data_IF_854471143606
#
_entry.id   IF_854471143606
#
_cell.length_a   1.000
_cell.length_b   1.000
_cell.length_c   1.000
_cell.angle_alpha   90.00
_cell.angle_beta   90.00
_cell.angle_gamma   90.00
#
_symmetry.space_group_name_H-M   'P 1'
#
loop_
_entity.id
_entity.type
_entity.pdbx_description
1 polymer ?
#
# COMPACT_ATOMS: atom_id res chain seq x y z
N UNK A 1 1.44 26.09 -10.55
CA UNK A 1 0.96 25.56 -9.76
C UNK A 1 -0.05 25.02 -8.53
N UNK A 2 -1.18 24.57 -8.80
CA UNK A 2 -2.10 23.52 -8.30
C UNK A 2 -2.08 22.25 -8.43
N UNK A 3 -1.69 21.97 -9.53
CA UNK A 3 -1.27 20.36 -10.02
C UNK A 3 -0.39 19.81 -9.71
N UNK A 4 0.80 20.88 -9.31
CA UNK A 4 2.41 20.47 -9.01
C UNK A 4 2.02 20.17 -7.15
N UNK A 5 1.33 21.23 -6.57
CA UNK A 5 1.62 20.80 -5.04
C UNK A 5 0.32 19.46 -4.68
N UNK A 6 -0.61 19.09 -5.64
CA UNK A 6 -1.21 17.66 -5.76
C UNK A 6 -0.82 16.74 -6.16
N UNK A 7 0.06 16.51 -6.69
CA UNK A 7 1.17 15.47 -7.12
C UNK A 7 2.13 15.39 -6.00
N UNK A 8 2.57 16.56 -5.44
CA UNK A 8 3.54 16.45 -4.50
C UNK A 8 2.90 15.81 -2.84
N UNK A 9 1.54 16.32 -2.59
CA UNK A 9 0.72 15.79 -1.61
C UNK A 9 0.97 14.20 -1.78
N UNK A 10 -0.05 13.61 -2.92
CA UNK A 10 -0.16 12.26 -3.34
C UNK A 10 0.77 11.37 -3.21
N UNK A 11 2.37 12.13 -4.12
CA UNK A 11 3.57 11.33 -3.99
C UNK A 11 4.18 11.05 -2.34
N UNK A 12 3.94 11.87 -1.09
CA UNK A 12 4.46 12.02 0.15
C UNK A 12 3.49 11.13 0.82
N UNK A 13 1.99 11.29 0.43
CA UNK A 13 1.41 9.93 0.86
C UNK A 13 1.34 8.72 0.81
N UNK A 14 2.19 9.02 -0.52
CA UNK A 14 1.96 7.44 -1.76
C UNK A 14 3.62 7.05 -0.63
N UNK A 15 4.54 7.34 -0.49
CA UNK A 15 6.05 7.54 -0.13
C UNK A 15 5.73 6.52 1.73
N UNK A 16 5.27 7.56 2.06
CA UNK A 16 4.68 7.20 3.55
C UNK A 16 3.85 6.00 3.59
N UNK A 17 3.00 5.91 2.92
CA UNK A 17 2.01 4.43 2.97
C UNK A 17 3.31 3.34 2.74
N UNK A 18 3.78 3.79 1.87
CA UNK A 18 4.87 2.58 0.88
C UNK A 18 5.97 2.39 2.66
N UNK A 19 6.59 3.07 2.66
CA UNK A 19 7.35 3.01 4.13
C UNK A 19 6.45 2.35 5.52
N UNK A 20 5.50 2.13 5.88
CA UNK A 20 4.51 1.79 6.62
C UNK A 20 4.85 0.13 6.04
N UNK A 21 4.25 -0.05 5.12
CA UNK A 21 4.44 -1.33 4.52
C UNK A 21 5.99 -2.25 4.15
N UNK A 22 6.96 -1.44 4.09
CA UNK A 22 7.83 -2.03 3.75
C UNK A 22 8.97 -2.59 5.05
N UNK A 23 8.78 -1.32 5.63
CA UNK A 23 9.74 -1.38 6.92
C UNK A 23 9.13 -1.82 8.50
N UNK A 24 7.01 -2.60 7.79
CA UNK A 24 6.38 -2.96 9.12
C UNK A 24 6.07 -2.24 10.13
N UNK A 25 6.08 -1.06 9.90
CA UNK A 25 5.87 0.43 11.41
C UNK A 25 4.31 -0.60 12.14
N UNK A 26 4.13 -0.50 13.20
CA UNK A 26 3.44 -1.01 13.70
C UNK A 26 2.23 -2.12 13.65
N UNK A 27 3.63 -3.15 12.37
CA UNK A 27 3.16 -4.37 12.61
C UNK A 27 1.49 -4.34 10.81
N UNK A 28 1.78 -3.07 10.51
CA UNK A 28 1.28 -2.50 9.24
C UNK A 28 1.09 -3.84 8.19
N UNK A 29 2.01 -4.27 7.67
CA UNK A 29 2.14 -5.68 6.76
C UNK A 29 0.97 -6.69 7.16
N UNK A 30 1.57 -6.92 8.77
CA UNK A 30 0.97 -8.28 9.44
C UNK A 30 -0.65 -8.05 10.28
N UNK A 31 -0.85 -6.95 10.15
CA UNK A 31 -2.76 -6.33 10.43
C UNK A 31 -3.09 -6.03 8.83
N UNK A 32 -2.78 -6.04 8.07
CA UNK A 32 -3.24 -5.89 6.79
C UNK A 32 -3.91 -7.39 5.75
N UNK A 33 -2.62 -8.03 6.27
CA UNK A 33 -2.20 -9.21 6.42
C UNK A 33 -3.73 -10.24 6.74
N UNK A 34 -3.96 -10.46 7.93
CA UNK A 34 -4.78 -10.43 9.00
C UNK A 34 -6.50 -9.68 8.19
N UNK A 35 -6.31 -8.76 7.96
CA UNK A 35 -7.50 -8.30 7.43
C UNK A 35 -8.26 -9.17 6.45
N UNK A 36 -7.03 -9.38 5.40
CA UNK A 36 -7.27 -9.93 4.07
C UNK A 36 -8.22 -11.38 4.50
N UNK A 37 -7.09 -11.97 5.68
CA UNK A 37 -7.48 -13.69 5.40
C UNK A 37 -9.03 -13.55 6.71
N UNK A 38 -9.62 -12.23 7.66
CA UNK A 38 -10.46 -12.23 7.56
C UNK A 38 -11.96 -12.21 6.57
N UNK A 39 -11.17 -11.34 5.88
CA UNK A 39 -11.98 -11.20 4.74
C UNK A 39 -13.03 -12.63 4.23
N UNK A 40 -11.61 -12.96 3.90
CA UNK A 40 -11.95 -14.20 2.75
C UNK A 40 -12.57 -15.56 3.43
N UNK A 41 -12.05 -15.73 5.34
CA UNK A 41 -13.21 -16.45 5.89
C UNK A 41 -14.18 -16.22 5.96
N UNK A 42 -14.62 -15.15 5.84
CA UNK A 42 -16.40 -14.49 5.84
C UNK A 42 -16.44 -14.56 4.80
N UNK A 43 -15.92 -14.54 3.62
CA UNK A 43 -16.49 -14.46 2.39
C UNK A 43 -16.54 -16.27 2.17
N UNK A 44 -15.86 -17.41 2.43
CA UNK A 44 -15.88 -18.28 2.46
C UNK A 44 -16.93 -19.13 3.20
N UNK A 45 -17.23 -18.33 4.46
CA UNK A 45 -18.61 -19.41 4.84
C UNK A 45 -19.72 -18.47 4.52
N UNK A 46 -19.81 -17.50 3.29
CA UNK A 46 -20.70 -16.82 2.49
C UNK A 46 -20.99 -18.02 1.17
N UNK A 47 -20.24 -18.11 0.61
CA UNK A 47 -19.95 -18.50 -0.54
C UNK A 47 -20.17 -20.59 -0.37
N UNK A 48 -19.79 -21.30 0.91
CA UNK A 48 -19.62 -22.29 1.30
C UNK A 48 -18.40 -22.93 0.53
N UNK A 49 -17.48 -22.28 -0.05
CA UNK A 49 -16.39 -22.99 -0.72
C UNK A 49 -15.53 -22.97 -0.13
N UNK A 50 -14.96 -24.31 0.18
CA UNK A 50 -14.06 -24.71 1.11
C UNK A 50 -12.77 -24.37 0.41
N UNK A 51 -12.52 -24.09 -0.14
CA UNK A 51 -10.98 -23.67 -1.22
C UNK A 51 -10.63 -22.81 -0.91
N UNK A 52 -11.55 -21.53 -0.52
CA UNK A 52 -11.32 -19.93 -0.29
C UNK A 52 -10.67 -19.66 1.34
N UNK A 53 -10.90 -21.04 2.43
CA UNK A 53 -9.91 -20.84 3.25
C UNK A 53 -8.91 -21.85 3.37
N UNK A 54 -8.32 -21.95 2.09
CA UNK A 54 -6.56 -22.20 1.93
C UNK A 54 -6.12 -20.36 2.79
N UNK A 55 -4.94 -21.16 2.88
CA UNK A 55 -4.12 -19.40 4.40
C UNK A 55 -3.35 -19.00 2.78
N UNK A 56 -3.54 -17.96 2.06
CA UNK A 56 -3.52 -16.83 1.09
C UNK A 56 -1.98 -16.98 1.01
N UNK A 57 -1.12 -17.22 -0.06
CA UNK A 57 -0.17 -17.10 0.02
C UNK A 57 0.73 -15.84 -0.08
N UNK A 58 -0.34 -14.71 -0.13
CA UNK A 58 -0.09 -13.24 -0.14
C UNK A 58 -0.05 -12.94 1.15
N UNK A 59 0.89 -13.35 2.28
CA UNK A 59 1.26 -12.46 3.81
C UNK A 59 2.22 -11.55 3.57
N UNK A 60 2.45 -11.03 4.66
CA UNK A 60 3.16 -9.78 5.21
C UNK A 60 4.16 -9.73 4.30
N UNK A 61 5.23 -10.63 3.25
CA UNK A 61 5.75 -9.99 2.36
C UNK A 61 5.66 -9.60 1.01
N UNK A 62 3.97 -9.86 0.66
CA UNK A 62 3.71 -9.68 -0.24
C UNK A 62 3.50 -7.60 -0.06
N UNK A 63 2.55 -7.54 1.29
CA UNK A 63 2.79 -6.04 1.89
C UNK A 63 3.75 -5.12 1.44
N UNK A 64 4.99 -5.81 2.25
CA UNK A 64 6.11 -5.23 2.32
C UNK A 64 6.96 -4.84 0.66
N UNK A 65 6.70 -5.91 -0.04
CA UNK A 65 6.86 -6.01 -1.67
C UNK A 65 6.41 -5.27 -2.31
N UNK A 66 4.92 -4.82 -2.11
CA UNK A 66 3.92 -3.60 -2.41
C UNK A 66 4.77 -2.01 -1.84
N UNK A 67 5.37 -2.14 -0.58
CA UNK A 67 5.68 -0.91 0.08
C UNK A 67 6.66 -0.57 -0.53
N UNK A 68 7.65 -1.45 -1.06
CA UNK A 68 9.46 -0.86 -1.25
C UNK A 68 9.18 -0.78 -2.87
N UNK A 69 7.57 -1.01 -3.48
CA UNK A 69 7.64 -0.33 -5.37
C UNK A 69 6.60 0.83 -5.01
N UNK A 70 5.77 1.34 -4.00
CA UNK A 70 5.32 2.22 -3.89
C UNK A 70 5.84 3.61 -2.98
N UNK A 71 6.87 3.32 -2.06
CA UNK A 71 7.86 3.95 -1.37
C UNK A 71 8.61 5.05 -2.39
N UNK A 72 9.46 3.93 -3.61
CA UNK A 72 10.09 4.92 -4.61
C UNK A 72 9.30 5.49 -5.36
N UNK A 73 7.88 5.07 -5.69
CA UNK A 73 7.29 5.63 -7.33
C UNK A 73 6.62 6.70 -6.31
N UNK A 74 5.91 6.88 -4.98
CA UNK A 74 5.60 8.30 -4.35
C UNK A 74 6.74 8.86 -4.13
N UNK A 75 7.90 9.08 -4.16
CA UNK A 75 9.03 9.98 -3.89
C UNK A 75 9.10 10.58 -5.50
N UNK A 76 9.37 9.56 -6.50
CA UNK A 76 9.49 9.91 -7.96
C UNK A 76 8.08 11.09 -8.08
N UNK A 77 6.71 10.99 -7.82
CA UNK A 77 5.66 11.61 -7.98
C UNK A 77 5.87 12.96 -7.22
N UNK A 78 6.07 12.39 -6.11
CA UNK A 78 6.53 13.66 -5.44
C UNK A 78 7.45 15.01 -5.88
N UNK A 79 8.49 14.57 -6.04
CA UNK A 79 9.96 15.22 -6.83
C UNK A 79 9.48 15.96 -8.37
N UNK A 80 8.90 15.31 -9.02
CA UNK A 80 7.80 15.81 -10.61
C UNK A 80 7.12 17.04 -9.73
N UNK A 81 5.90 16.55 -8.50
CA UNK A 81 5.31 17.59 -8.23
C UNK A 81 5.83 18.95 -7.65
N UNK A 82 6.88 18.74 -6.84
CA UNK A 82 7.80 20.08 -7.01
C UNK A 82 8.30 20.40 -7.50
N UNK A 83 9.00 19.97 -8.73
CA UNK A 83 9.52 20.50 -9.64
C UNK A 83 8.54 21.31 -10.45
N UNK A 84 7.36 20.87 -10.77
CA UNK A 84 5.95 21.48 -11.23
C UNK A 84 5.79 22.53 -10.62
N UNK A 85 5.54 22.73 -9.41
CA UNK A 85 5.38 23.75 -8.36
C UNK A 85 6.39 25.11 -8.62
N UNK A 86 7.61 24.79 -8.62
CA UNK A 86 8.75 25.37 -8.46
C UNK A 86 8.85 26.51 -9.99
N UNK A 87 8.62 25.30 -10.88
CA UNK A 87 9.16 26.05 -12.70
C UNK A 87 7.42 26.67 -13.03
N UNK A 88 6.17 26.94 -12.63
CA UNK A 88 5.47 27.09 -12.69
C UNK A 88 4.48 27.64 -12.01
#
# INVERSE_FOLDING_TARGET
>A
MGVGILLMVCGAAGAGWGAMFLFNLHGAADKAAARRDAVRAVTASRTLDLGLAQPSRLGASFFRAMGGVVLPCGLILGLIGLALTLTG
#
